data_IF_257239156990
#
_entry.id   IF_257239156990
#
_cell.length_a   1.000
_cell.length_b   1.000
_cell.length_c   1.000
_cell.angle_alpha   90.00
_cell.angle_beta   90.00
_cell.angle_gamma   90.00
#
_symmetry.space_group_name_H-M   'P 1'
#
loop_
_entity.id
_entity.type
_entity.pdbx_description
1 polymer ?
#
# COMPACT_ATOMS: atom_id res chain seq x y z
N UNK A 1 32.78 10.95 -65.46
CA UNK A 1 32.55 9.60 -65.23
C UNK A 1 32.18 9.52 -64.02
N UNK A 2 31.14 9.44 -63.69
CA UNK A 2 30.88 8.65 -62.37
C UNK A 2 30.75 6.98 -62.02
N UNK A 3 31.40 6.75 -60.36
CA UNK A 3 30.92 5.42 -59.81
C UNK A 3 31.70 5.41 -58.80
N UNK A 4 30.77 5.96 -57.43
CA UNK A 4 29.99 5.47 -56.75
C UNK A 4 30.81 4.41 -55.66
N UNK A 5 30.97 4.66 -54.68
CA UNK A 5 31.82 4.27 -53.17
C UNK A 5 30.06 3.58 -52.70
N UNK A 6 30.11 2.18 -52.45
CA UNK A 6 28.89 1.39 -51.88
C UNK A 6 29.08 1.68 -50.45
N UNK A 7 28.44 1.86 -49.63
CA UNK A 7 27.41 1.96 -48.03
C UNK A 7 28.18 0.56 -47.23
N UNK A 8 28.51 1.33 -46.31
CA UNK A 8 28.90 0.66 -45.02
C UNK A 8 27.50 0.05 -44.54
N UNK A 9 27.74 -1.28 -44.35
CA UNK A 9 26.37 -2.26 -43.41
C UNK A 9 26.43 -1.62 -41.98
N UNK A 10 25.20 -1.08 -41.91
CA UNK A 10 24.87 -0.50 -40.47
C UNK A 10 24.02 -1.77 -40.35
N UNK A 11 24.65 -2.20 -39.08
CA UNK A 11 23.58 -3.77 -38.45
C UNK A 11 22.40 -3.20 -37.78
N UNK A 12 21.15 -3.49 -38.07
CA UNK A 12 20.05 -2.84 -37.15
C UNK A 12 19.65 -3.42 -35.40
N UNK A 13 19.90 -2.56 -34.24
CA UNK A 13 19.87 -2.98 -33.25
C UNK A 13 18.91 -4.22 -33.06
N UNK A 14 19.30 -4.79 -32.68
CA UNK A 14 18.93 -6.01 -32.27
C UNK A 14 17.74 -6.31 -31.50
N UNK A 15 16.69 -5.93 -31.54
CA UNK A 15 15.19 -5.69 -30.64
C UNK A 15 15.19 -6.94 -29.85
N UNK A 16 16.19 -7.37 -29.18
CA UNK A 16 16.02 -8.37 -28.31
C UNK A 16 16.17 -8.11 -26.66
N UNK A 17 15.30 -8.26 -26.07
CA UNK A 17 14.89 -8.04 -24.14
C UNK A 17 15.10 -6.79 -23.82
N UNK A 18 14.16 -6.05 -23.66
CA UNK A 18 13.82 -4.87 -22.99
C UNK A 18 12.50 -5.86 -21.92
N UNK A 19 13.07 -6.33 -20.81
CA UNK A 19 12.54 -6.44 -19.46
C UNK A 19 12.52 -4.78 -18.80
N UNK A 20 12.41 -4.15 -19.30
CA UNK A 20 12.53 -2.99 -18.61
C UNK A 20 11.68 -2.69 -17.33
N UNK A 21 12.42 -2.85 -16.10
CA UNK A 21 11.10 -2.78 -14.83
C UNK A 21 10.58 -1.10 -14.55
N UNK A 22 9.03 -1.33 -14.22
CA UNK A 22 8.79 0.09 -14.99
C UNK A 22 9.32 1.17 -14.36
N UNK A 23 9.93 0.87 -12.79
CA UNK A 23 10.95 1.81 -12.23
C UNK A 23 11.93 2.36 -13.10
N UNK A 24 12.76 1.38 -13.70
CA UNK A 24 13.52 1.60 -14.94
C UNK A 24 13.49 2.69 -16.20
N UNK A 25 12.04 2.43 -16.66
CA UNK A 25 11.47 3.43 -17.42
C UNK A 25 10.90 4.79 -16.96
N UNK A 26 10.68 4.62 -16.03
CA UNK A 26 9.71 5.76 -15.19
C UNK A 26 11.41 6.55 -14.56
N UNK A 27 12.23 6.08 -14.25
CA UNK A 27 13.54 6.90 -14.20
C UNK A 27 14.43 7.58 -15.26
N UNK A 28 14.62 6.62 -16.34
CA UNK A 28 14.88 7.30 -17.96
C UNK A 28 13.41 8.61 -17.95
N UNK A 29 12.26 8.49 -17.81
CA UNK A 29 11.72 9.73 -18.28
C UNK A 29 11.64 10.82 -17.65
N UNK A 30 11.99 10.54 -16.29
CA UNK A 30 12.19 12.04 -15.61
C UNK A 30 13.51 12.26 -15.70
N UNK A 31 14.73 11.96 -15.78
CA UNK A 31 15.80 12.43 -16.37
C UNK A 31 16.14 12.46 -18.23
N UNK A 32 14.68 12.49 -18.70
CA UNK A 32 14.37 13.04 -20.06
C UNK A 32 14.82 14.63 -20.19
N UNK A 33 15.99 15.00 -21.46
CA UNK A 33 15.78 16.04 -21.31
C UNK A 33 14.40 16.86 -22.49
N UNK A 34 13.85 15.35 -23.05
CA UNK A 34 12.40 16.61 -22.85
C UNK A 34 11.51 16.73 -21.93
N UNK A 35 11.28 18.18 -21.93
CA UNK A 35 10.19 18.41 -21.55
C UNK A 35 8.80 18.07 -20.71
N UNK A 36 8.36 17.33 -22.06
CA UNK A 36 6.96 16.60 -22.03
C UNK A 36 7.15 15.26 -21.09
N UNK A 37 8.70 14.47 -21.61
CA UNK A 37 9.00 12.80 -20.80
C UNK A 37 9.30 13.68 -19.71
N UNK A 38 9.87 14.29 -19.50
CA UNK A 38 10.21 14.28 -17.94
C UNK A 38 8.69 14.66 -17.18
N UNK A 39 8.26 15.57 -17.65
CA UNK A 39 6.70 16.02 -17.09
C UNK A 39 6.06 14.30 -16.89
N UNK A 40 5.87 13.63 -18.18
CA UNK A 40 4.65 12.51 -17.79
C UNK A 40 5.07 11.39 -16.73
N UNK A 41 7.12 11.46 -16.57
CA UNK A 41 7.62 11.30 -15.42
C UNK A 41 7.23 11.17 -14.32
N UNK A 42 7.54 12.64 -14.17
CA UNK A 42 7.31 13.21 -12.71
C UNK A 42 5.92 13.07 -12.53
N UNK A 43 4.33 13.36 -13.17
CA UNK A 43 3.74 12.77 -12.80
C UNK A 43 3.16 10.82 -12.73
N UNK A 44 3.73 10.37 -13.55
CA UNK A 44 3.36 8.75 -12.93
C UNK A 44 4.24 8.45 -11.82
N UNK A 45 5.70 9.16 -10.99
CA UNK A 45 6.41 9.09 -10.12
C UNK A 45 5.41 9.61 -9.03
N UNK A 46 4.57 10.78 -9.32
CA UNK A 46 3.29 11.17 -8.31
C UNK A 46 2.50 9.93 -8.01
N UNK A 47 2.12 9.36 -9.13
CA UNK A 47 0.87 9.01 -9.27
C UNK A 47 1.40 7.21 -8.27
N UNK A 48 2.41 7.01 -8.32
CA UNK A 48 3.06 5.67 -7.67
C UNK A 48 3.23 5.98 -6.63
N UNK A 49 4.05 7.06 -5.93
CA UNK A 49 3.86 7.55 -4.71
C UNK A 49 2.66 7.56 -4.26
N UNK A 50 2.11 7.81 -4.71
CA UNK A 50 0.32 8.04 -4.11
C UNK A 50 -0.54 6.40 -3.65
N UNK A 51 0.26 5.83 -5.00
CA UNK A 51 -0.34 4.38 -5.21
C UNK A 51 0.05 2.99 -3.63
N UNK A 52 1.38 3.30 -3.31
CA UNK A 52 2.01 2.93 -2.48
C UNK A 52 1.72 3.55 -1.08
N UNK A 53 0.86 4.56 -1.17
CA UNK A 53 0.72 5.54 0.46
C UNK A 53 0.12 4.65 1.38
N UNK A 54 -0.91 3.47 0.89
CA UNK A 54 -0.93 2.46 1.70
C UNK A 54 0.81 2.21 3.37
N UNK A 55 -0.32 2.14 4.26
CA UNK A 55 0.87 2.05 5.14
C UNK A 55 1.28 0.48 5.29
N UNK A 56 2.53 0.53 4.91
CA UNK A 56 3.17 -0.91 4.86
C UNK A 56 3.37 -1.61 6.67
N UNK A 57 3.34 -0.29 7.57
CA UNK A 57 3.15 -0.72 9.16
C UNK A 57 2.05 -1.21 9.63
N UNK A 58 2.22 -2.33 10.54
CA UNK A 58 1.15 -3.16 11.38
C UNK A 58 -0.14 -2.58 12.22
N UNK A 59 -0.91 -2.95 12.39
CA UNK A 59 -1.65 -1.97 12.85
C UNK A 59 -1.73 -2.93 14.11
N UNK A 60 -1.22 -2.01 15.82
CA UNK A 60 -1.10 -2.31 16.54
C UNK A 60 -2.51 -2.42 17.31
N UNK A 61 -2.57 -3.88 17.79
CA UNK A 61 -3.91 -3.80 18.80
C UNK A 61 -3.54 -4.07 20.26
N UNK A 62 -4.45 -3.68 21.14
CA UNK A 62 -4.15 -3.23 22.81
C UNK A 62 -5.62 -3.84 23.25
N UNK A 63 -5.24 -4.48 24.29
CA UNK A 63 -6.44 -4.65 25.02
C UNK A 63 -5.73 -5.08 26.71
N UNK A 64 -6.54 -4.33 27.78
CA UNK A 64 -5.67 -4.57 28.94
C UNK A 64 -3.81 -3.96 28.78
N UNK A 65 -3.28 -4.90 29.10
CA UNK A 65 -1.86 -4.90 29.40
C UNK A 65 -1.34 -5.59 28.29
N UNK A 66 -1.79 -6.10 27.38
CA UNK A 66 -1.46 -6.93 25.74
C UNK A 66 -1.59 -6.13 24.69
N UNK A 67 -0.49 -6.15 24.12
CA UNK A 67 -0.65 -5.50 22.82
C UNK A 67 0.04 -6.25 21.68
N UNK A 68 -0.74 -6.60 20.37
CA UNK A 68 -0.38 -7.60 19.54
C UNK A 68 -0.01 -6.77 18.05
N UNK A 69 0.76 -6.94 17.59
CA UNK A 69 0.88 -6.10 15.86
C UNK A 69 0.37 -7.18 14.86
N UNK A 70 -1.05 -6.69 14.15
CA UNK A 70 -1.32 -7.52 13.20
C UNK A 70 -0.98 -7.27 11.21
N UNK A 71 -0.51 -7.89 11.00
CA UNK A 71 -0.70 -7.50 9.32
C UNK A 71 -1.45 -6.94 8.55
N UNK A 72 -1.61 -5.71 8.19
CA UNK A 72 -2.59 -4.80 7.50
C UNK A 72 -3.41 -5.80 6.38
N UNK A 73 -3.02 -5.81 5.52
CA UNK A 73 -3.02 -6.92 4.68
C UNK A 73 -4.17 -8.25 5.07
N UNK A 74 -3.84 -9.00 6.08
CA UNK A 74 -4.37 -9.41 6.84
C UNK A 74 -5.93 -9.64 7.22
N UNK A 75 -5.72 -7.81 7.91
CA UNK A 75 -6.92 -7.44 8.21
C UNK A 75 -7.96 -6.77 7.42
N UNK A 76 -7.58 -6.20 6.21
CA UNK A 76 -8.29 -5.90 4.95
C UNK A 76 -8.59 -6.72 4.27
N UNK A 77 -8.70 -8.15 4.50
CA UNK A 77 -9.25 -9.13 3.67
C UNK A 77 -10.43 -10.08 4.32
N UNK A 78 -10.43 -9.64 5.71
CA UNK A 78 -11.71 -10.03 6.48
C UNK A 78 -12.92 -9.03 6.82
N UNK A 79 -14.18 -9.52 6.83
CA UNK A 79 -15.20 -8.36 7.01
C UNK A 79 -15.00 -7.97 8.41
N UNK A 80 -15.57 -6.99 8.70
CA UNK A 80 -15.25 -6.59 10.44
C UNK A 80 -15.86 -7.88 11.52
N UNK A 81 -17.18 -8.11 10.81
CA UNK A 81 -17.50 -9.07 11.96
C UNK A 81 -16.26 -10.39 11.85
N UNK A 82 -15.33 -10.87 11.40
CA UNK A 82 -14.76 -12.08 11.11
C UNK A 82 -13.18 -11.33 11.79
N UNK A 83 -12.95 -10.55 11.28
CA UNK A 83 -11.87 -9.44 12.06
C UNK A 83 -12.24 -9.53 13.65
N UNK A 84 -13.19 -8.85 13.57
CA UNK A 84 -13.18 -9.21 15.80
C UNK A 84 -13.80 -10.47 16.05
N UNK A 85 -13.74 -11.51 15.80
CA UNK A 85 -13.73 -12.89 16.10
C UNK A 85 -12.98 -13.15 16.21
N UNK A 86 -11.71 -12.83 15.28
CA UNK A 86 -10.30 -13.36 15.31
C UNK A 86 -9.89 -12.82 16.51
N UNK A 87 -9.96 -11.28 16.55
CA UNK A 87 -9.45 -10.86 17.58
C UNK A 87 -9.91 -11.19 19.05
N UNK A 88 -11.03 -11.23 19.47
CA UNK A 88 -11.51 -12.06 20.79
C UNK A 88 -10.97 -13.84 20.55
N UNK A 89 -10.92 -14.43 19.56
CA UNK A 89 -10.52 -15.39 19.94
C UNK A 89 -8.79 -15.28 20.23
N UNK A 90 -7.80 -14.45 19.51
CA UNK A 90 -6.11 -14.04 19.73
C UNK A 90 -5.96 -13.61 21.22
N UNK A 91 -7.31 -12.93 22.09
CA UNK A 91 -7.17 -11.96 23.21
C UNK A 91 -7.67 -13.25 24.64
N UNK A 92 -8.65 -14.31 23.96
CA UNK A 92 -8.92 -15.04 24.98
C UNK A 92 -10.51 -14.51 25.56
N UNK A 93 -11.17 -13.83 24.68
CA UNK A 93 -12.23 -12.93 24.90
C UNK A 93 -13.58 -13.46 24.27
N UNK A 94 -13.45 -14.82 23.30
CA UNK A 94 -14.56 -15.62 22.82
C UNK A 94 -15.79 -16.06 23.62
N UNK A 95 -15.54 -16.29 25.26
CA UNK A 95 -16.36 -16.26 26.34
C UNK A 95 -16.85 -14.78 27.11
N UNK A 96 -16.28 -14.07 26.89
CA UNK A 96 -16.60 -12.85 27.09
C UNK A 96 -18.20 -12.38 27.67
N UNK A 97 -18.86 -12.28 28.53
CA UNK A 97 -20.25 -12.11 29.03
C UNK A 97 -20.48 -10.80 28.87
N UNK A 98 -19.94 -9.58 29.18
CA UNK A 98 -20.10 -8.38 28.61
C UNK A 98 -19.66 -7.63 27.25
N UNK A 99 -20.61 -6.62 26.92
CA UNK A 99 -20.30 -6.34 25.34
C UNK A 99 -18.47 -6.03 25.28
N UNK A 100 -18.32 -5.62 23.79
CA UNK A 100 -17.05 -5.67 23.66
C UNK A 100 -17.59 -4.51 22.11
N UNK A 101 -16.17 -3.44 22.42
CA UNK A 101 -16.71 -2.92 21.08
C UNK A 101 -14.76 -2.63 20.63
N UNK A 102 -14.93 -1.93 19.23
CA UNK A 102 -13.74 -1.63 19.09
C UNK A 102 -13.36 -0.53 18.68
N UNK A 103 -12.07 0.27 18.89
CA UNK A 103 -11.71 1.53 18.65
C UNK A 103 -10.54 1.42 18.28
N UNK A 104 -10.75 3.07 16.84
CA UNK A 104 -9.48 2.90 16.75
C UNK A 104 -9.05 4.36 16.39
N UNK A 105 -7.29 4.20 16.16
CA UNK A 105 -7.23 5.64 16.01
C UNK A 105 -6.36 5.64 14.69
N UNK A 106 -6.17 6.64 13.70
CA UNK A 106 -6.43 6.81 12.25
C UNK A 106 -5.36 7.74 12.34
N UNK A 107 -4.23 7.25 10.68
CA UNK A 107 -3.46 8.62 10.14
C UNK A 107 -3.46 9.53 10.17
N UNK A 108 -2.67 10.40 11.01
CA UNK A 108 -3.16 11.72 10.83
C UNK A 108 -3.90 12.29 12.13
N UNK A 109 -4.71 11.55 12.79
CA UNK A 109 -4.89 11.37 14.42
C UNK A 109 -4.64 10.51 15.37
N UNK A 110 -3.78 10.63 15.74
CA UNK A 110 -3.53 8.82 16.97
C UNK A 110 -3.49 9.31 18.01
N UNK A 111 -4.02 10.40 18.25
CA UNK A 111 -4.77 10.64 19.58
C UNK A 111 -5.92 10.23 20.38
N UNK A 112 -6.89 10.48 19.31
CA UNK A 112 -8.27 10.73 19.11
C UNK A 112 -8.36 8.58 19.31
N UNK A 113 -9.36 8.30 19.99
CA UNK A 113 -9.77 6.91 19.54
C UNK A 113 -11.25 6.88 19.47
N UNK A 114 -11.56 6.58 18.43
CA UNK A 114 -13.11 6.49 17.97
C UNK A 114 -13.41 5.19 17.18
N UNK A 115 -15.09 4.67 17.79
CA UNK A 115 -15.27 3.69 17.34
C UNK A 115 -15.34 3.57 16.18
N UNK A 116 -15.07 1.90 15.61
CA UNK A 116 -14.84 1.51 14.60
C UNK A 116 -16.44 0.54 14.15
N UNK A 117 -16.69 1.61 12.72
CA UNK A 117 -17.85 0.81 12.59
C UNK A 117 -17.67 -0.33 11.70
N UNK A 118 -17.83 -1.41 11.93
CA UNK A 118 -17.82 -2.92 11.69
C UNK A 118 -18.54 -3.02 10.12
N UNK A 119 -19.22 -2.20 9.58
CA UNK A 119 -19.74 -2.24 8.49
C UNK A 119 -18.88 -1.90 7.25
N UNK A 120 -18.10 -1.36 7.69
CA UNK A 120 -17.41 -0.14 7.22
C UNK A 120 -15.81 -0.30 7.31
N UNK A 121 -15.71 -1.62 7.43
CA UNK A 121 -14.31 -2.19 8.25
C UNK A 121 -13.66 -2.29 7.07
N UNK A 122 -13.55 -2.77 5.46
CA UNK A 122 -12.81 -2.87 4.72
C UNK A 122 -11.78 -1.51 4.00
N UNK A 123 -12.92 -0.20 4.18
CA UNK A 123 -12.55 0.97 3.78
C UNK A 123 -11.82 1.41 4.71
N UNK A 124 -11.89 0.85 5.97
CA UNK A 124 -11.01 1.79 7.59
C UNK A 124 -10.00 1.10 7.45
N UNK A 125 -9.37 -0.21 7.36
CA UNK A 125 -8.22 -1.09 7.61
C UNK A 125 -7.16 0.02 6.70
N UNK A 126 -6.94 0.08 6.14
CA UNK A 126 -6.25 0.59 5.28
C UNK A 126 -5.75 1.95 6.08
N UNK A 127 -6.06 2.93 7.12
CA UNK A 127 -6.03 4.01 7.17
C UNK A 127 -5.68 3.64 9.45
N UNK A 128 -6.41 2.53 9.53
CA UNK A 128 -6.31 2.53 10.94
C UNK A 128 -5.08 2.67 11.15
N UNK A 129 -4.42 2.99 12.38
CA UNK A 129 -2.91 3.21 13.17
C UNK A 129 -3.05 1.99 14.33
N UNK A 130 -3.49 2.56 15.13
CA UNK A 130 -3.75 1.36 16.79
C UNK A 130 -5.28 1.06 16.84
N UNK A 131 -5.44 -0.44 16.99
CA UNK A 131 -6.91 -0.09 17.61
C UNK A 131 -7.24 -0.71 19.02
N UNK A 132 -7.73 -0.69 19.47
CA UNK A 132 -8.32 -1.29 20.91
C UNK A 132 -9.17 -1.93 21.58
N UNK A 133 -9.49 -2.80 21.98
CA UNK A 133 -10.63 -3.45 22.31
C UNK A 133 -11.00 -2.85 23.94
N UNK A 134 -12.51 -2.68 23.62
CA UNK A 134 -12.90 -1.86 25.15
C UNK A 134 -14.53 -3.00 25.89
N UNK A 135 -14.49 -2.95 26.80
CA UNK A 135 -15.38 -3.17 27.31
C UNK A 135 -16.75 -2.51 27.43
#
# INVERSE_FOLDING_TARGET
>A
MASYQRAQSGTPPSISSLKIGAQDAMSELVSSSNNVAAGIGEVLQALGAVSTATTSKPIMIEYGNRIMALGRKRMAVMSGRNAFLYLKSKFGLLNATAALYLQATFIGDEETFVEVDMDAWEELVPYMHKLRIII
#
